data_IF_416041566674
#
_entry.id   IF_416041566674
#
_cell.length_a   1.000
_cell.length_b   1.000
_cell.length_c   1.000
_cell.angle_alpha   90.00
_cell.angle_beta   90.00
_cell.angle_gamma   90.00
#
_symmetry.space_group_name_H-M   'P 1'
#
loop_
_entity.id
_entity.type
_entity.pdbx_description
1 polymer ?
#
# COMPACT_ATOMS: atom_id res chain seq x y z
N UNK A 1 4.10 17.00 25.11
CA UNK A 1 3.59 17.21 26.64
C UNK A 1 2.38 18.63 26.66
N UNK A 2 1.26 18.10 27.22
CA UNK A 2 0.42 19.09 27.40
C UNK A 2 -1.01 18.47 27.89
N UNK A 3 -1.41 17.24 29.21
CA UNK A 3 -2.19 16.58 29.52
C UNK A 3 -3.34 18.01 29.92
N UNK A 4 -4.12 17.80 29.37
CA UNK A 4 -5.51 18.32 29.90
C UNK A 4 -6.72 17.13 29.95
N UNK A 5 -6.79 16.53 31.07
CA UNK A 5 -7.74 15.75 31.90
C UNK A 5 -8.55 16.60 32.72
N UNK A 6 -9.64 17.28 32.41
CA UNK A 6 -10.81 17.92 33.18
C UNK A 6 -11.87 17.23 32.86
N UNK A 7 -12.37 16.24 33.83
CA UNK A 7 -13.67 15.38 33.58
C UNK A 7 -13.87 14.55 34.81
N UNK A 8 -14.43 15.04 35.99
CA UNK A 8 -14.67 14.15 36.91
C UNK A 8 -15.76 13.29 36.78
N UNK A 9 -16.33 11.70 37.50
CA UNK A 9 -16.92 11.51 37.18
C UNK A 9 -18.30 11.95 37.25
N UNK A 10 -18.44 12.80 37.98
CA UNK A 10 -19.73 13.60 38.03
C UNK A 10 -20.15 14.75 36.99
N UNK A 11 -18.89 15.33 36.42
CA UNK A 11 -18.95 16.68 34.90
C UNK A 11 -18.46 16.54 34.19
N UNK A 12 -18.82 16.00 32.73
CA UNK A 12 -18.55 15.80 31.49
C UNK A 12 -18.59 17.65 30.92
N UNK A 13 -17.72 18.26 30.71
CA UNK A 13 -17.78 19.63 30.38
C UNK A 13 -18.11 19.75 28.68
N UNK A 14 -18.40 19.45 28.33
CA UNK A 14 -19.08 18.93 26.44
C UNK A 14 -21.07 18.83 26.26
N UNK A 15 -21.80 18.67 27.53
CA UNK A 15 -23.05 18.60 27.66
C UNK A 15 -23.60 19.85 28.39
N UNK A 16 -24.38 20.87 26.49
CA UNK A 16 -25.00 22.05 27.59
C UNK A 16 -26.17 21.32 27.76
N UNK A 17 -26.33 21.36 29.30
CA UNK A 17 -27.59 20.66 30.08
C UNK A 17 -28.61 22.32 29.71
N UNK A 18 -29.90 21.69 28.89
CA UNK A 18 -30.77 23.13 28.53
C UNK A 18 -31.66 23.36 29.93
N UNK A 19 -31.51 24.96 30.38
CA UNK A 19 -31.77 25.11 31.28
C UNK A 19 -33.03 24.78 31.64
N UNK A 20 -33.18 25.12 33.22
CA UNK A 20 -34.40 24.35 34.09
C UNK A 20 -35.33 26.11 33.75
N UNK A 21 -35.41 26.56 32.70
CA UNK A 21 -37.19 27.11 33.04
C UNK A 21 -38.14 26.85 32.49
N UNK A 22 -39.31 26.76 32.74
CA UNK A 22 -40.37 26.04 32.20
C UNK A 22 -40.71 26.15 30.59
N UNK A 23 -40.33 25.90 29.95
CA UNK A 23 -40.86 24.93 28.22
C UNK A 23 -41.41 23.58 29.10
N UNK A 24 -42.41 23.69 29.13
CA UNK A 24 -43.19 22.52 29.22
C UNK A 24 -42.66 21.51 27.81
N UNK A 25 -42.40 20.11 28.22
CA UNK A 25 -41.66 19.06 26.92
C UNK A 25 -42.01 19.55 25.49
N UNK A 26 -41.57 19.65 24.71
CA UNK A 26 -42.03 20.28 23.23
C UNK A 26 -42.66 18.88 22.70
N UNK A 27 -43.61 19.72 22.48
CA UNK A 27 -45.17 18.63 22.31
C UNK A 27 -44.54 18.41 20.87
N UNK A 28 -44.95 16.67 20.85
CA UNK A 28 -44.83 16.34 19.28
C UNK A 28 -45.45 17.36 18.23
N UNK A 29 -45.08 18.12 17.40
CA UNK A 29 -46.06 18.87 16.76
C UNK A 29 -47.17 17.95 15.71
N UNK A 30 -46.77 16.59 15.47
CA UNK A 30 -47.11 15.70 14.95
C UNK A 30 -46.83 15.42 13.15
N UNK A 31 -47.64 14.88 12.96
CA UNK A 31 -47.02 14.64 11.25
C UNK A 31 -47.81 16.02 10.35
N UNK A 32 -46.89 16.58 9.53
CA UNK A 32 -46.99 17.66 8.77
C UNK A 32 -48.34 17.45 7.46
N UNK A 33 -48.99 18.04 7.65
CA UNK A 33 -50.06 18.09 6.49
C UNK A 33 -49.56 18.00 4.75
N UNK A 34 -50.10 16.49 4.44
CA UNK A 34 -49.35 15.96 2.88
C UNK A 34 -49.33 16.83 2.31
N UNK A 35 -48.47 16.83 1.29
CA UNK A 35 -48.39 18.05 0.15
C UNK A 35 -48.45 17.49 -0.97
N UNK A 36 -49.89 18.06 -1.49
CA UNK A 36 -49.89 16.80 -2.91
C UNK A 36 -48.99 17.91 -4.28
N UNK A 37 -48.48 16.80 -5.32
CA UNK A 37 -47.45 17.25 -6.34
C UNK A 37 -48.27 17.63 -7.30
N UNK A 38 -48.31 18.41 -8.56
CA UNK A 38 -48.84 18.54 -9.36
C UNK A 38 -49.20 17.52 -10.52
N UNK A 39 -48.69 16.66 -10.29
CA UNK A 39 -48.83 14.97 -10.85
C UNK A 39 -50.06 14.45 -10.36
N UNK A 40 -50.31 14.52 -9.03
CA UNK A 40 -51.61 14.26 -8.27
C UNK A 40 -52.83 14.93 -8.56
N UNK A 41 -52.69 16.10 -8.70
CA UNK A 41 -53.70 17.15 -9.36
C UNK A 41 -54.31 17.20 -10.79
N UNK A 42 -53.01 17.17 -11.92
CA UNK A 42 -53.50 17.70 -12.76
C UNK A 42 -52.96 16.40 -13.81
N UNK A 43 -54.26 15.76 -14.38
CA UNK A 43 -53.84 14.58 -15.21
C UNK A 43 -52.67 14.97 -16.52
N UNK A 44 -52.77 15.53 -17.38
CA UNK A 44 -51.77 16.01 -18.34
C UNK A 44 -50.08 16.24 -17.42
N UNK A 45 -50.13 16.75 -16.27
CA UNK A 45 -48.69 15.94 -15.35
C UNK A 45 -48.18 15.41 -15.20
N UNK A 46 -49.37 14.36 -15.06
CA UNK A 46 -48.98 13.07 -14.57
C UNK A 46 -48.60 12.13 -16.19
N UNK A 47 -48.91 12.25 -17.19
CA UNK A 47 -49.29 11.86 -18.38
C UNK A 47 -47.87 12.22 -18.68
N UNK A 48 -47.54 13.76 -18.39
CA UNK A 48 -45.51 14.34 -19.11
C UNK A 48 -45.04 13.62 -18.34
N UNK A 49 -44.94 13.50 -16.62
CA UNK A 49 -44.29 12.95 -15.47
C UNK A 49 -43.64 10.89 -16.10
N UNK A 50 -44.96 10.44 -16.85
CA UNK A 50 -44.89 8.76 -17.51
C UNK A 50 -43.95 8.72 -18.65
N UNK A 51 -44.00 9.98 -19.47
CA UNK A 51 -43.36 9.67 -20.19
C UNK A 51 -42.05 9.75 -20.47
N UNK A 52 -41.82 11.00 -18.92
CA UNK A 52 -40.50 11.01 -19.03
C UNK A 52 -39.59 9.83 -18.03
N UNK A 53 -39.91 8.98 -17.27
CA UNK A 53 -39.89 7.79 -16.52
C UNK A 53 -39.66 6.75 -17.55
N UNK A 54 -40.67 6.66 -18.59
CA UNK A 54 -40.52 5.82 -19.88
C UNK A 54 -39.36 5.67 -20.92
N UNK A 55 -38.99 7.46 -21.28
CA UNK A 55 -37.69 7.59 -21.62
C UNK A 55 -36.26 7.18 -21.03
N UNK A 56 -36.07 7.69 -19.44
CA UNK A 56 -35.09 7.42 -18.93
C UNK A 56 -35.20 5.60 -18.80
N UNK A 57 -36.22 4.93 -18.55
CA UNK A 57 -35.88 3.54 -18.63
C UNK A 57 -35.63 3.09 -20.38
N UNK A 58 -36.45 3.63 -21.01
CA UNK A 58 -35.58 3.52 -22.53
C UNK A 58 -34.23 3.90 -23.07
N UNK A 59 -33.63 5.09 -22.84
CA UNK A 59 -32.73 5.27 -22.26
C UNK A 59 -31.62 3.93 -21.68
N UNK A 60 -31.59 3.68 -20.62
CA UNK A 60 -31.04 2.32 -20.00
C UNK A 60 -30.98 0.95 -20.96
N UNK A 61 -32.22 0.43 -21.85
CA UNK A 61 -32.65 -0.37 -22.62
C UNK A 61 -31.79 0.09 -24.13
N UNK A 62 -31.48 1.05 -24.32
CA UNK A 62 -30.95 1.55 -25.51
C UNK A 62 -28.98 1.41 -25.25
N UNK A 63 -28.47 1.71 -23.62
CA UNK A 63 -27.29 1.95 -22.74
C UNK A 63 -26.94 -0.04 -23.06
N UNK A 64 -27.59 -0.51 -22.75
CA UNK A 64 -27.83 -2.06 -22.39
C UNK A 64 -27.47 -2.45 -23.95
N UNK A 65 -27.91 -2.29 -25.22
CA UNK A 65 -28.15 -3.02 -26.46
C UNK A 65 -26.62 -2.06 -26.81
N UNK A 66 -26.16 -1.07 -26.57
CA UNK A 66 -24.92 -0.51 -27.18
C UNK A 66 -23.79 -1.15 -26.01
N UNK A 67 -24.31 -1.84 -25.21
CA UNK A 67 -23.30 -2.34 -24.54
C UNK A 67 -22.52 -3.79 -25.07
N UNK A 68 -23.73 -4.54 -25.38
CA UNK A 68 -24.31 -6.10 -25.91
C UNK A 68 -23.76 -5.76 -27.13
N UNK A 69 -23.72 -5.09 -28.01
CA UNK A 69 -23.50 -4.86 -29.48
C UNK A 69 -22.20 -4.81 -29.72
N UNK A 70 -21.60 -3.93 -28.70
CA UNK A 70 -19.81 -3.53 -28.74
C UNK A 70 -19.48 -4.71 -28.01
N UNK A 71 -19.84 -5.27 -26.85
CA UNK A 71 -18.88 -6.38 -26.69
C UNK A 71 -19.06 -7.84 -27.51
N UNK A 72 -19.95 -8.18 -28.18
CA UNK A 72 -20.05 -9.28 -29.22
C UNK A 72 -19.67 -9.25 -30.66
N UNK A 73 -19.86 -7.86 -31.43
CA UNK A 73 -19.46 -7.30 -32.65
C UNK A 73 -18.37 -7.01 -32.85
N UNK A 74 -17.79 -6.44 -31.73
CA UNK A 74 -16.15 -6.18 -31.66
C UNK A 74 -15.05 -6.94 -31.31
N UNK A 75 -14.66 -7.61 -32.03
CA UNK A 75 -14.13 -8.98 -31.78
C UNK A 75 -12.32 -8.32 -31.91
N UNK A 76 -11.68 -8.95 -30.51
CA UNK A 76 -10.30 -8.40 -30.19
C UNK A 76 -9.18 -9.69 -30.23
N UNK A 77 -8.97 -9.91 -31.08
CA UNK A 77 -7.47 -10.50 -31.16
C UNK A 77 -6.42 -10.15 -31.41
N UNK A 78 -5.17 -11.14 -30.61
CA UNK A 78 -3.97 -10.40 -30.31
C UNK A 78 -2.97 -9.03 -31.41
N UNK A 79 -3.62 -9.14 -32.29
CA UNK A 79 -3.27 -8.28 -33.36
C UNK A 79 -4.02 -7.20 -33.76
N UNK A 80 -5.02 -6.89 -32.86
CA UNK A 80 -5.94 -5.78 -32.60
C UNK A 80 -5.42 -4.43 -32.36
N UNK A 81 -5.49 -3.46 -33.33
CA UNK A 81 -5.45 -2.21 -33.31
C UNK A 81 -5.66 -1.80 -31.88
N UNK A 82 -5.05 -0.62 -31.51
CA UNK A 82 -5.07 0.57 -30.38
C UNK A 82 -6.32 0.95 -30.70
N UNK A 83 -6.69 1.62 -31.97
CA UNK A 83 -8.14 2.11 -31.79
C UNK A 83 -9.27 1.58 -31.61
N UNK A 84 -9.41 0.01 -31.70
CA UNK A 84 -10.30 -1.05 -31.68
C UNK A 84 -10.64 -1.19 -30.71
N UNK A 85 -9.28 -1.14 -30.21
CA UNK A 85 -9.58 -1.68 -28.22
C UNK A 85 -10.38 -0.68 -27.31
N UNK A 86 -9.45 0.99 -28.33
CA UNK A 86 -10.09 2.03 -26.99
C UNK A 86 -11.62 2.13 -27.53
N UNK A 87 -12.04 1.59 -28.79
CA UNK A 87 -13.12 1.64 -29.04
C UNK A 87 -14.15 1.10 -28.40
N UNK A 88 -14.21 -0.38 -28.14
CA UNK A 88 -14.69 -1.23 -27.73
C UNK A 88 -14.75 -0.76 -26.43
N UNK A 89 -13.52 -0.47 -25.48
CA UNK A 89 -13.59 -0.28 -23.94
C UNK A 89 -14.63 0.73 -23.89
N UNK A 90 -14.48 2.10 -24.87
CA UNK A 90 -15.18 3.16 -24.67
C UNK A 90 -17.32 3.02 -24.72
N UNK A 91 -17.32 2.45 -25.73
CA UNK A 91 -18.63 1.64 -25.77
C UNK A 91 -19.52 0.47 -24.99
N UNK A 92 -18.17 -0.05 -24.80
CA UNK A 92 -18.92 -1.04 -23.07
C UNK A 92 -19.06 -0.08 -22.04
N UNK A 93 -17.78 0.91 -21.85
CA UNK A 93 -18.23 2.09 -20.55
C UNK A 93 -19.68 3.03 -20.87
N UNK A 94 -19.56 3.43 -22.49
CA UNK A 94 -21.11 4.38 -22.41
C UNK A 94 -22.09 3.80 -21.95
N UNK A 95 -22.35 2.41 -22.75
CA UNK A 95 -23.20 1.17 -22.75
C UNK A 95 -24.11 0.99 -21.33
N UNK A 96 -22.63 0.57 -20.45
CA UNK A 96 -22.83 0.62 -18.86
C UNK A 96 -23.27 1.92 -18.36
N UNK A 97 -22.92 2.87 -18.73
CA UNK A 97 -23.31 4.33 -17.86
C UNK A 97 -24.58 4.53 -18.16
N UNK A 98 -24.83 4.84 -19.76
CA UNK A 98 -26.88 4.98 -19.98
C UNK A 98 -27.46 3.69 -19.24
N UNK A 99 -27.11 2.23 -19.15
CA UNK A 99 -27.90 1.75 -18.61
C UNK A 99 -27.97 2.01 -17.01
N UNK A 100 -27.37 2.17 -16.22
CA UNK A 100 -27.39 2.21 -15.25
C UNK A 100 -27.85 3.59 -14.67
N UNK A 101 -27.41 4.73 -15.36
CA UNK A 101 -28.04 5.51 -14.96
C UNK A 101 -29.46 5.79 -15.51
N UNK A 102 -30.02 5.37 -16.96
CA UNK A 102 -31.32 5.45 -17.10
C UNK A 102 -32.40 4.60 -16.42
N UNK A 103 -31.77 3.59 -15.55
CA UNK A 103 -32.67 2.59 -14.18
C UNK A 103 -32.96 3.78 -13.06
N UNK A 104 -31.54 4.03 -12.55
CA UNK A 104 -31.72 4.59 -11.06
C UNK A 104 -31.95 6.05 -10.93
N UNK A 105 -32.15 6.93 -12.37
CA UNK A 105 -33.11 8.10 -12.30
C UNK A 105 -34.33 7.79 -12.72
N UNK A 106 -34.73 6.64 -13.61
CA UNK A 106 -35.42 6.28 -13.67
C UNK A 106 -36.39 6.37 -12.20
N UNK A 107 -36.35 5.66 -11.88
CA UNK A 107 -36.55 4.83 -10.73
C UNK A 107 -36.77 6.20 -9.62
N UNK A 108 -35.93 7.17 -9.58
CA UNK A 108 -36.34 8.11 -8.37
C UNK A 108 -37.24 9.28 -9.08
N UNK A 109 -36.83 9.71 -10.15
CA UNK A 109 -38.15 10.25 -10.98
C UNK A 109 -39.37 9.40 -10.65
N UNK A 110 -39.75 8.17 -11.07
CA UNK A 110 -41.27 7.72 -10.76
C UNK A 110 -41.38 7.69 -9.19
N UNK A 111 -40.57 7.51 -8.54
CA UNK A 111 -40.73 7.76 -6.57
C UNK A 111 -41.53 9.28 -6.82
N UNK A 112 -40.40 10.06 -7.21
CA UNK A 112 -40.88 11.00 -6.49
C UNK A 112 -41.74 11.99 -7.59
N UNK A 113 -41.95 11.80 -8.62
CA UNK A 113 -42.98 12.51 -9.67
C UNK A 113 -44.70 11.49 -9.14
N UNK A 114 -44.48 10.70 -9.75
CA UNK A 114 -45.89 9.14 -9.60
C UNK A 114 -46.15 8.66 -8.80
N UNK A 115 -44.99 7.71 -7.66
CA UNK A 115 -45.63 6.79 -6.87
C UNK A 115 -46.03 7.56 -5.32
N UNK A 116 -47.26 7.56 -4.56
CA UNK A 116 -47.72 7.96 -3.42
C UNK A 116 -46.63 8.08 -2.62
N UNK A 117 -46.70 9.08 -2.01
CA UNK A 117 -45.76 9.27 -0.57
C UNK A 117 -46.95 9.61 0.52
N UNK A 118 -46.40 8.97 1.60
CA UNK A 118 -47.42 9.29 2.95
C UNK A 118 -46.76 9.27 4.28
N UNK A 119 -46.58 10.74 4.57
CA UNK A 119 -46.02 10.67 5.77
C UNK A 119 -46.53 9.92 7.13
N UNK A 120 -45.62 9.01 7.70
CA UNK A 120 -45.99 7.70 8.59
C UNK A 120 -44.98 8.31 10.01
N UNK A 121 -45.78 8.06 11.25
CA UNK A 121 -44.44 7.86 12.24
C UNK A 121 -45.03 6.64 12.94
N UNK A 122 -43.57 5.91 13.59
CA UNK A 122 -43.62 4.66 14.40
C UNK A 122 -42.82 5.11 15.25
N UNK A 123 -43.06 4.76 16.34
CA UNK A 123 -42.94 4.90 17.58
C UNK A 123 -41.84 3.83 18.08
N UNK A 124 -40.40 4.23 18.07
CA UNK A 124 -39.67 3.35 18.88
C UNK A 124 -39.67 2.75 19.60
N UNK A 125 -39.51 1.30 19.79
CA UNK A 125 -39.42 0.58 20.97
C UNK A 125 -38.52 1.10 22.11
N UNK A 126 -39.27 0.73 23.32
CA UNK A 126 -37.86 0.92 24.64
C UNK A 126 -37.23 0.08 24.29
N UNK A 127 -35.84 0.66 24.37
CA UNK A 127 -34.56 -0.68 24.09
C UNK A 127 -34.56 -1.96 25.24
N UNK A 128 -35.25 -1.23 26.56
CA UNK A 128 -35.12 -2.31 27.58
C UNK A 128 -36.84 -2.09 28.79
N UNK A 129 -36.95 -3.09 29.15
CA UNK A 129 -37.67 -2.98 30.79
C UNK A 129 -36.64 -3.52 31.65
N UNK A 130 -36.59 -3.10 32.56
CA UNK A 130 -36.19 -3.53 34.00
C UNK A 130 -36.04 -5.03 34.00
N UNK A 131 -37.67 -5.50 33.58
CA UNK A 131 -37.98 -6.71 34.07
C UNK A 131 -36.96 -7.71 32.85
N UNK A 132 -37.11 -7.39 31.64
CA UNK A 132 -36.23 -7.82 30.67
C UNK A 132 -34.61 -8.24 30.85
N UNK A 133 -34.27 -7.46 31.81
CA UNK A 133 -32.67 -7.50 32.58
C UNK A 133 -33.32 -8.27 33.21
N UNK A 134 -34.20 -8.40 34.43
CA UNK A 134 -33.87 -9.33 35.82
C UNK A 134 -34.52 -10.81 35.59
N UNK A 135 -35.22 -11.02 33.87
CA UNK A 135 -35.39 -12.22 33.30
C UNK A 135 -34.23 -12.68 32.57
N UNK A 136 -33.52 -12.11 31.75
CA UNK A 136 -32.07 -12.73 31.45
C UNK A 136 -30.93 -12.89 32.91
N UNK A 137 -30.99 -11.79 33.77
CA UNK A 137 -30.10 -12.63 35.10
C UNK A 137 -30.70 -13.75 35.53
N UNK A 138 -31.90 -13.90 35.44
CA UNK A 138 -32.18 -15.19 35.95
C UNK A 138 -31.90 -16.13 35.77
N UNK A 139 -32.31 -16.30 33.91
CA UNK A 139 -32.13 -17.44 33.38
C UNK A 139 -30.05 -17.73 33.36
N UNK A 140 -29.76 -16.91 33.38
CA UNK A 140 -28.18 -17.39 33.82
C UNK A 140 -27.94 -18.04 34.49
N UNK A 141 -28.41 -17.39 36.33
CA UNK A 141 -28.12 -17.67 37.13
C UNK A 141 -28.69 -18.83 37.62
N UNK A 142 -29.89 -19.23 37.04
CA UNK A 142 -30.85 -20.55 36.72
C UNK A 142 -29.65 -21.68 35.84
N UNK A 143 -29.11 -21.35 34.57
CA UNK A 143 -27.97 -21.77 34.45
C UNK A 143 -26.49 -22.30 34.85
N UNK A 144 -26.29 -21.51 35.37
CA UNK A 144 -25.16 -21.55 36.54
C UNK A 144 -25.26 -22.61 37.46
N UNK A 145 -26.55 -22.59 38.06
CA UNK A 145 -27.23 -23.79 39.00
C UNK A 145 -27.18 -24.96 38.80
N UNK A 146 -28.03 -25.00 37.21
CA UNK A 146 -28.61 -26.47 36.97
C UNK A 146 -27.25 -27.47 36.45
N UNK A 147 -26.44 -26.10 35.66
CA UNK A 147 -24.93 -27.00 35.52
C UNK A 147 -24.22 -27.93 36.49
N UNK A 148 -24.34 -26.92 37.76
CA UNK A 148 -23.80 -27.65 39.17
C UNK A 148 -22.14 -27.09 38.80
N UNK A 149 -22.02 -26.46 37.83
CA UNK A 149 -20.44 -25.99 37.49
C UNK A 149 -19.38 -25.40 39.22
N UNK A 150 -20.46 -24.59 39.83
CA UNK A 150 -19.65 -24.36 41.37
C UNK A 150 -19.20 -25.48 42.29
N UNK A 151 -19.98 -26.69 41.70
CA UNK A 151 -20.07 -27.60 42.94
C UNK A 151 -18.92 -28.66 42.29
N UNK A 152 -18.33 -28.61 41.25
CA UNK A 152 -17.51 -29.84 40.38
C UNK A 152 -16.45 -29.02 40.22
N UNK A 153 -15.43 -28.65 41.19
CA UNK A 153 -14.16 -28.26 41.43
C UNK A 153 -12.78 -28.69 39.91
N UNK A 154 -13.35 -30.50 39.60
CA UNK A 154 -12.15 -31.13 38.79
C UNK A 154 -12.49 -30.56 37.50
N UNK A 155 -14.02 -30.54 37.13
CA UNK A 155 -14.36 -30.45 35.77
C UNK A 155 -14.21 -29.15 35.28
N UNK A 156 -14.42 -28.08 36.31
CA UNK A 156 -14.10 -26.33 36.07
C UNK A 156 -13.18 -25.86 35.69
N UNK A 157 -12.17 -26.79 36.91
CA UNK A 157 -10.51 -26.45 36.33
C UNK A 157 -9.56 -27.37 35.22
N UNK A 158 -10.15 -28.43 34.93
CA UNK A 158 -10.11 -29.28 33.48
C UNK A 158 -10.69 -28.65 32.65
N UNK A 159 -11.87 -28.08 32.73
CA UNK A 159 -12.27 -26.91 31.08
C UNK A 159 -11.39 -25.63 30.91
N UNK A 160 -11.17 -25.18 32.17
CA UNK A 160 -10.09 -24.11 32.36
C UNK A 160 -8.64 -24.31 31.93
N UNK A 161 -7.88 -25.59 32.63
CA UNK A 161 -7.20 -26.02 31.70
C UNK A 161 -6.80 -25.93 30.06
N UNK A 162 -7.71 -26.83 29.71
CA UNK A 162 -8.29 -27.63 28.34
C UNK A 162 -8.09 -26.33 27.19
N UNK A 163 -9.31 -25.16 28.00
CA UNK A 163 -9.14 -24.04 27.31
C UNK A 163 -8.14 -23.33 26.99
N UNK A 164 -7.52 -23.43 28.72
CA UNK A 164 -6.03 -22.14 28.34
C UNK A 164 -4.60 -22.44 27.35
N UNK A 165 -4.66 -24.74 27.24
CA UNK A 165 -4.18 -25.11 26.32
C UNK A 165 -4.37 -24.88 24.98
N UNK A 166 -5.42 -24.77 24.76
CA UNK A 166 -6.02 -25.14 23.11
C UNK A 166 -5.58 -23.59 22.14
N UNK A 167 -5.47 -22.63 22.41
CA UNK A 167 -4.65 -21.45 22.03
C UNK A 167 -3.11 -22.09 21.32
N UNK A 168 -2.19 -23.15 22.20
CA UNK A 168 -1.30 -23.82 21.71
C UNK A 168 -0.48 -23.99 20.56
N UNK A 169 -1.25 -24.90 20.13
CA UNK A 169 -0.68 -24.99 18.44
C UNK A 169 -1.36 -23.79 17.44
N UNK A 170 -2.03 -22.76 17.75
CA UNK A 170 -1.98 -21.50 17.43
C UNK A 170 -0.12 -21.00 17.01
N UNK A 171 0.36 -21.20 17.83
CA UNK A 171 1.67 -20.93 17.92
C UNK A 171 2.80 -21.31 16.97
N UNK A 172 2.25 -22.41 17.01
CA UNK A 172 2.92 -23.75 15.91
C UNK A 172 2.63 -22.83 14.24
N UNK A 173 1.32 -22.76 14.05
CA UNK A 173 0.77 -22.52 12.89
C UNK A 173 1.31 -20.84 12.53
N UNK A 174 0.79 -20.05 13.38
CA UNK A 174 1.31 -18.58 13.42
C UNK A 174 2.85 -18.84 12.89
N UNK A 175 3.69 -19.06 13.92
CA UNK A 175 4.68 -19.39 13.23
C UNK A 175 5.34 -19.85 12.29
N UNK A 176 4.54 -20.91 11.19
CA UNK A 176 4.86 -21.65 9.91
C UNK A 176 4.74 -20.63 9.18
N UNK A 177 3.72 -18.85 9.47
CA UNK A 177 3.26 -18.54 8.27
C UNK A 177 4.68 -17.58 7.46
N UNK A 178 5.66 -17.36 7.80
CA UNK A 178 7.04 -17.13 7.22
C UNK A 178 8.49 -17.77 7.27
N UNK A 179 9.48 -17.29 6.65
CA UNK A 179 10.98 -17.80 7.07
C UNK A 179 11.19 -16.85 8.00
N UNK A 180 11.97 -17.61 8.91
CA UNK A 180 13.07 -16.69 10.33
C UNK A 180 13.43 -15.96 9.88
N UNK A 181 13.49 -14.83 10.71
CA UNK A 181 14.26 -13.52 10.34
C UNK A 181 16.43 -14.41 10.27
N UNK A 182 16.70 -13.83 9.48
CA UNK A 182 18.19 -14.61 8.84
C UNK A 182 18.85 -13.44 8.05
N UNK A 183 20.18 -13.79 8.24
CA UNK A 183 21.05 -12.45 7.64
C UNK A 183 21.24 -12.34 6.07
N UNK A 184 20.02 -12.67 5.39
CA UNK A 184 19.96 -12.22 4.35
C UNK A 184 20.34 -11.14 3.50
N UNK A 185 19.69 -10.63 3.89
CA UNK A 185 19.31 -8.83 4.01
C UNK A 185 20.78 -8.11 4.05
N UNK A 186 21.69 -8.39 4.73
CA UNK A 186 23.16 -7.91 5.13
C UNK A 186 24.19 -8.25 4.19
N UNK A 187 23.57 -9.53 3.24
CA UNK A 187 24.56 -10.06 2.27
C UNK A 187 24.20 -9.80 0.54
N UNK A 188 25.27 -9.78 -0.09
CA UNK A 188 24.81 -9.78 -1.60
C UNK A 188 25.91 -10.76 -2.47
N UNK A 189 25.45 -10.86 -3.80
CA UNK A 189 26.15 -11.71 -4.70
C UNK A 189 27.44 -11.06 -4.77
N UNK A 190 27.88 -10.01 -4.27
CA UNK A 190 29.07 -9.24 -4.85
C UNK A 190 30.17 -10.13 -3.80
N UNK A 191 30.03 -11.04 -3.13
CA UNK A 191 31.23 -11.32 -2.18
C UNK A 191 31.89 -12.35 -2.93
N UNK A 192 33.24 -12.58 -3.06
CA UNK A 192 34.08 -12.74 -3.60
C UNK A 192 33.54 -14.40 -3.04
N UNK A 193 33.48 -15.74 -4.40
CA UNK A 193 33.60 -17.08 -4.30
C UNK A 193 34.97 -17.72 -4.34
N UNK A 194 35.13 -18.50 -3.20
CA UNK A 194 36.35 -19.05 -3.47
C UNK A 194 37.38 -18.54 -3.34
N UNK A 195 37.38 -16.92 -3.58
CA UNK A 195 39.17 -16.22 -4.39
C UNK A 195 38.74 -15.72 -5.52
N UNK A 196 37.49 -15.82 -5.88
CA UNK A 196 36.97 -15.23 -7.58
C UNK A 196 36.36 -14.47 -7.83
N UNK A 197 36.82 -12.81 -7.81
CA UNK A 197 36.01 -11.92 -7.62
C UNK A 197 34.85 -11.88 -8.76
N UNK A 198 34.16 -11.30 -8.52
CA UNK A 198 32.85 -11.44 -9.40
C UNK A 198 33.24 -9.88 -10.75
N UNK A 199 33.21 -9.84 -11.91
CA UNK A 199 33.01 -8.78 -12.62
C UNK A 199 31.68 -7.92 -12.68
N UNK A 200 31.87 -7.09 -12.92
CA UNK A 200 31.38 -5.82 -12.98
C UNK A 200 30.27 -6.09 -14.21
N UNK A 201 28.65 -6.57 -14.47
CA UNK A 201 28.54 -6.44 -15.98
C UNK A 201 27.49 -5.89 -15.92
N UNK A 202 27.20 -5.43 -17.64
CA UNK A 202 25.22 -4.23 -17.66
C UNK A 202 24.49 -5.30 -17.16
N UNK A 203 23.66 -4.56 -17.00
CA UNK A 203 21.91 -4.43 -16.32
C UNK A 203 21.16 -4.29 -17.61
N UNK A 204 20.19 -5.41 -18.55
CA UNK A 204 20.30 -6.74 -18.07
C UNK A 204 20.81 -7.70 -18.89
N UNK A 205 21.51 -7.42 -19.35
CA UNK A 205 22.01 -8.35 -20.89
C UNK A 205 23.37 -9.27 -20.21
N UNK A 206 23.94 -8.77 -19.09
CA UNK A 206 25.48 -9.41 -18.39
C UNK A 206 26.55 -9.48 -19.04
N UNK A 207 26.46 -8.21 -20.28
CA UNK A 207 28.11 -8.18 -20.75
C UNK A 207 29.11 -7.69 -19.95
N UNK A 208 30.32 -7.94 -19.83
CA UNK A 208 31.56 -7.32 -18.73
C UNK A 208 31.39 -5.79 -19.31
N UNK A 209 31.95 -5.18 -18.10
CA UNK A 209 32.24 -3.65 -18.72
C UNK A 209 33.83 -3.42 -18.45
N UNK A 210 34.53 -3.30 -19.28
CA UNK A 210 36.03 -2.42 -19.25
C UNK A 210 35.97 -1.38 -18.67
N UNK A 211 37.32 -1.19 -17.33
CA UNK A 211 37.28 0.46 -17.23
C UNK A 211 37.31 1.61 -18.34
N UNK A 212 37.80 0.96 -19.68
CA UNK A 212 37.98 1.88 -20.88
C UNK A 212 36.95 2.36 -21.21
N UNK A 213 35.44 1.36 -21.35
CA UNK A 213 34.19 2.40 -21.73
C UNK A 213 33.47 2.94 -20.75
N UNK A 214 33.96 3.03 -19.76
CA UNK A 214 33.25 3.89 -18.73
C UNK A 214 34.46 5.54 -18.78
N UNK A 215 33.46 6.31 -19.11
CA UNK A 215 34.07 7.73 -19.40
C UNK A 215 33.34 8.71 -19.04
N UNK A 216 34.22 9.68 -18.60
CA UNK A 216 33.72 11.05 -17.34
C UNK A 216 32.23 11.95 -17.86
N UNK A 217 31.48 11.89 -16.64
CA UNK A 217 30.10 11.51 -16.85
C UNK A 217 29.01 9.99 -17.09
N UNK A 218 29.82 8.74 -17.52
CA UNK A 218 28.93 7.98 -17.84
C UNK A 218 28.47 7.23 -16.43
N UNK A 219 27.19 6.71 -16.92
CA UNK A 219 26.24 6.27 -15.97
C UNK A 219 25.88 4.75 -16.16
N UNK A 220 26.26 3.50 -15.82
CA UNK A 220 26.22 2.46 -16.28
C UNK A 220 24.91 1.64 -15.24
N UNK A 221 24.08 1.16 -15.68
CA UNK A 221 23.25 0.03 -14.77
C UNK A 221 23.95 -1.60 -14.89
N UNK A 222 24.41 -1.94 -13.76
CA UNK A 222 25.34 -2.86 -13.62
C UNK A 222 24.71 -4.07 -12.56
N UNK A 223 24.85 -5.10 -12.68
CA UNK A 223 24.79 -6.31 -11.77
C UNK A 223 26.43 -7.18 -11.85
N UNK A 224 26.40 -7.97 -10.30
CA UNK A 224 27.52 -8.68 -10.75
C UNK A 224 27.21 -10.21 -11.84
N UNK A 225 28.88 -10.76 -12.11
CA UNK A 225 28.67 -11.79 -13.09
C UNK A 225 27.62 -12.90 -12.28
N UNK A 226 26.76 -13.63 -12.81
CA UNK A 226 26.53 -15.25 -12.34
C UNK A 226 24.88 -15.05 -11.93
N UNK A 227 24.73 -13.65 -11.61
CA UNK A 227 23.24 -13.31 -11.37
C UNK A 227 22.40 -13.29 -12.58
N UNK A 228 22.86 -13.33 -13.94
CA UNK A 228 21.80 -13.58 -14.82
C UNK A 228 21.11 -15.33 -15.02
N UNK A 229 22.23 -16.19 -14.34
CA UNK A 229 22.45 -17.80 -14.54
C UNK A 229 21.81 -18.80 -13.48
N UNK A 230 21.31 -17.42 -12.43
CA UNK A 230 20.21 -18.21 -11.12
C UNK A 230 19.06 -18.67 -11.55
N UNK A 231 18.81 -20.12 -11.50
CA UNK A 231 17.43 -20.82 -12.20
C UNK A 231 16.70 -19.99 -10.27
N UNK A 232 17.07 -19.77 -9.25
CA UNK A 232 16.35 -19.21 -7.74
C UNK A 232 16.72 -18.12 -7.81
N UNK A 233 15.70 -17.85 -6.77
CA UNK A 233 16.19 -16.10 -6.32
C UNK A 233 16.23 -15.50 -7.06
N UNK A 234 16.85 -15.38 -8.02
CA UNK A 234 17.25 -14.00 -9.35
C UNK A 234 16.99 -12.57 -8.78
N UNK A 235 15.55 -12.53 -8.84
CA UNK A 235 15.06 -11.16 -8.86
C UNK A 235 15.19 -10.69 -7.32
N UNK A 236 15.35 -11.94 -6.07
CA UNK A 236 15.78 -11.31 -4.90
C UNK A 236 17.34 -10.65 -4.60
N UNK A 237 18.06 -11.53 -5.12
CA UNK A 237 19.53 -11.57 -5.35
C UNK A 237 19.46 -9.69 -6.19
N UNK A 238 18.63 -10.08 -7.47
CA UNK A 238 18.94 -8.34 -8.26
C UNK A 238 18.25 -7.56 -7.51
N UNK A 239 17.25 -7.48 -6.39
CA UNK A 239 16.96 -6.54 -5.46
C UNK A 239 18.38 -5.92 -4.24
N UNK A 240 18.93 -6.63 -4.02
CA UNK A 240 19.84 -6.03 -3.39
C UNK A 240 21.09 -5.31 -3.94
N UNK A 241 21.52 -6.65 -5.44
CA UNK A 241 22.85 -6.20 -5.76
C UNK A 241 22.87 -5.37 -7.27
N UNK A 242 21.93 -4.78 -7.49
CA UNK A 242 21.69 -3.74 -8.16
C UNK A 242 23.12 -2.97 -8.17
N UNK A 243 24.10 -1.68 -9.04
CA UNK A 243 24.35 -0.77 -8.53
C UNK A 243 24.55 -0.16 -9.94
N UNK A 244 24.75 0.89 -9.52
CA UNK A 244 24.99 2.46 -10.28
C UNK A 244 26.78 2.53 -10.21
N UNK A 245 27.28 2.36 -11.42
CA UNK A 245 28.45 2.39 -11.88
C UNK A 245 28.70 4.00 -12.69
N UNK A 246 29.53 4.91 -11.84
CA UNK A 246 29.87 6.29 -12.48
C UNK A 246 31.17 6.36 -12.10
N UNK A 247 31.31 7.91 -13.54
CA UNK A 247 32.81 8.27 -13.55
C UNK A 247 32.88 9.36 -13.10
N UNK A 248 33.50 9.83 -12.48
CA UNK A 248 34.25 11.77 -12.14
C UNK A 248 35.54 11.67 -12.18
N UNK A 249 35.61 13.26 -12.38
CA UNK A 249 36.86 13.65 -12.10
C UNK A 249 37.86 13.16 -10.42
N UNK A 250 38.74 12.62 -10.58
CA UNK A 250 39.29 11.62 -9.36
C UNK A 250 39.68 13.25 -8.23
N UNK A 251 39.78 13.76 -8.44
CA UNK A 251 40.35 15.53 -8.29
C UNK A 251 38.86 16.24 -7.34
N UNK A 252 37.36 15.46 -7.70
CA UNK A 252 36.35 16.00 -7.01
C UNK A 252 35.78 14.56 -6.12
N UNK A 253 36.47 13.47 -6.03
CA UNK A 253 36.20 12.81 -4.74
C UNK A 253 37.16 12.85 -3.91
N UNK A 254 35.96 13.02 -2.39
CA UNK A 254 36.29 13.41 -1.08
C UNK A 254 36.38 11.82 -0.69
N UNK A 255 36.56 10.90 -0.55
CA UNK A 255 36.98 9.47 0.17
C UNK A 255 37.26 9.58 1.57
N UNK A 256 36.57 9.23 2.52
CA UNK A 256 36.73 9.12 4.02
C UNK A 256 37.85 8.00 4.16
N UNK A 257 38.73 8.34 5.31
CA UNK A 257 39.75 6.98 5.40
C UNK A 257 39.22 5.98 5.73
N UNK A 258 40.43 5.19 4.66
CA UNK A 258 40.14 4.04 4.71
C UNK A 258 39.04 3.10 3.77
N UNK A 259 38.88 4.39 2.58
CA UNK A 259 38.27 3.97 1.21
C UNK A 259 38.66 4.09 0.25
N UNK A 260 40.33 5.21 0.12
CA UNK A 260 40.57 5.59 -0.96
C UNK A 260 40.86 4.68 -2.18
N UNK A 261 40.97 3.36 -2.04
CA UNK A 261 40.99 2.47 -2.95
C UNK A 261 39.66 1.62 -3.46
N UNK A 262 38.68 2.21 -2.80
CA UNK A 262 37.44 1.61 -3.14
C UNK A 262 36.86 1.97 -4.52
N UNK A 263 37.58 2.67 -4.94
CA UNK A 263 37.44 3.34 -6.35
C UNK A 263 38.99 3.56 -7.92
N UNK A 264 38.13 3.15 -9.05
CA UNK A 264 39.40 2.97 -9.70
C UNK A 264 39.18 4.00 -11.17
N UNK A 265 40.00 5.05 -10.53
CA UNK A 265 40.88 6.23 -12.03
C UNK A 265 39.39 6.91 -12.02
N UNK A 266 38.81 7.27 -10.85
CA UNK A 266 37.72 8.41 -10.76
C UNK A 266 36.15 7.38 -11.03
N UNK A 267 36.57 5.80 -11.35
CA UNK A 267 35.20 5.16 -11.52
C UNK A 267 34.65 5.26 -9.99
N UNK A 268 33.43 5.16 -9.72
CA UNK A 268 32.83 4.74 -8.60
C UNK A 268 31.76 3.79 -8.85
N UNK A 269 31.10 2.79 -7.61
CA UNK A 269 29.71 2.28 -8.16
C UNK A 269 29.19 2.03 -6.79
N UNK A 270 27.87 2.38 -6.60
CA UNK A 270 27.12 2.45 -5.36
C UNK A 270 25.79 1.57 -5.68
N UNK A 271 25.32 1.35 -4.49
CA UNK A 271 24.12 0.96 -4.48
C UNK A 271 22.62 1.63 -5.28
N UNK A 272 22.50 0.98 -6.34
CA UNK A 272 21.43 1.48 -6.81
C UNK A 272 19.89 1.19 -6.23
N UNK A 273 20.18 1.37 -4.68
CA UNK A 273 19.14 1.20 -4.31
C UNK A 273 19.08 2.13 -3.05
N UNK A 274 17.86 2.54 -3.25
CA UNK A 274 17.85 3.40 -2.10
C UNK A 274 17.41 3.56 -0.44
N UNK A 275 18.51 3.91 0.32
CA UNK A 275 18.44 3.32 1.52
C UNK A 275 17.13 3.62 2.59
N UNK A 276 15.92 4.68 2.15
CA UNK A 276 14.73 4.96 2.60
C UNK A 276 13.96 3.55 2.51
N UNK A 277 13.34 3.51 1.24
CA UNK A 277 12.36 2.40 0.91
C UNK A 277 12.89 1.25 -0.07
N UNK A 278 13.77 1.81 -0.75
CA UNK A 278 14.43 0.34 -1.69
C UNK A 278 14.64 0.79 -3.01
N UNK A 279 13.44 2.03 -3.22
CA UNK A 279 13.49 2.32 -4.57
C UNK A 279 14.45 2.45 -5.59
N UNK A 280 14.63 1.94 -6.99
CA UNK A 280 15.85 2.21 -8.02
C UNK A 280 16.35 4.05 -7.95
N UNK A 281 17.34 4.33 -7.16
CA UNK A 281 17.89 5.28 -7.07
C UNK A 281 18.81 5.56 -9.01
N UNK A 282 18.19 6.08 -9.96
CA UNK A 282 18.35 5.93 -11.25
C UNK A 282 19.33 7.18 -12.04
N UNK A 283 18.72 8.77 -11.76
CA UNK A 283 18.71 9.36 -11.67
C UNK A 283 19.41 10.30 -11.47
N UNK A 284 21.05 10.45 -12.83
CA UNK A 284 22.47 11.04 -12.30
C UNK A 284 22.44 12.59 -13.05
N UNK A 285 22.42 13.54 -12.19
CA UNK A 285 22.65 14.51 -12.92
C UNK A 285 24.35 14.98 -13.08
N UNK A 286 24.63 15.11 -14.12
CA UNK A 286 26.00 15.09 -14.23
C UNK A 286 26.66 15.99 -14.34
N UNK A 287 26.07 17.53 -14.18
CA UNK A 287 26.82 18.69 -13.87
C UNK A 287 27.08 18.97 -12.20
N UNK A 288 26.55 18.84 -11.39
CA UNK A 288 25.90 18.68 -9.91
C UNK A 288 26.68 17.69 -9.15
N UNK A 289 26.79 16.36 -10.10
CA UNK A 289 27.06 15.27 -9.62
C UNK A 289 26.54 14.62 -8.28
N UNK A 290 24.78 14.79 -8.72
CA UNK A 290 23.49 14.51 -7.93
C UNK A 290 23.07 13.18 -8.06
N UNK A 291 22.65 12.56 -7.15
CA UNK A 291 22.34 11.32 -7.50
C UNK A 291 20.32 11.25 -7.02
N UNK A 292 19.48 11.17 -8.10
CA UNK A 292 17.93 11.08 -7.45
C UNK A 292 17.09 10.08 -7.30
N UNK A 293 16.45 9.66 -6.24
CA UNK A 293 15.75 8.75 -5.83
C UNK A 293 14.40 9.30 -6.66
N UNK A 294 13.33 9.03 -7.71
CA UNK A 294 12.75 9.55 -8.08
C UNK A 294 11.22 9.40 -7.41
N UNK A 295 11.29 8.54 -6.27
CA UNK A 295 10.19 7.94 -5.31
C UNK A 295 9.77 9.42 -4.62
N UNK A 296 10.88 9.77 -3.87
CA UNK A 296 10.46 10.30 -2.46
C UNK A 296 12.01 11.91 -2.51
N UNK A 297 12.23 11.38 -3.85
CA UNK A 297 12.96 13.20 -4.27
C UNK A 297 14.61 12.84 -3.10
N UNK A 298 14.84 11.71 -2.58
CA UNK A 298 16.16 11.58 -1.86
C UNK A 298 16.91 11.94 -2.81
N UNK A 299 17.75 13.03 -2.63
CA UNK A 299 18.95 13.15 -3.34
C UNK A 299 20.34 12.78 -2.21
N UNK A 300 21.76 12.71 -3.08
CA UNK A 300 22.97 11.69 -2.46
C UNK A 300 24.11 12.21 -3.21
N UNK A 301 24.42 12.98 -2.71
CA UNK A 301 26.24 14.05 -3.21
C UNK A 301 26.80 12.83 -3.65
N UNK A 302 27.31 12.40 -4.74
CA UNK A 302 27.85 11.79 -5.56
C UNK A 302 29.95 12.38 -5.12
N UNK A 303 29.96 13.41 -4.76
CA UNK A 303 31.26 13.95 -3.95
C UNK A 303 31.68 13.66 -3.00
N UNK A 304 30.80 13.53 -2.36
CA UNK A 304 30.73 13.14 -0.88
C UNK A 304 30.15 11.80 -0.63
N UNK A 305 30.54 11.05 -1.29
CA UNK A 305 30.45 9.39 -0.38
C UNK A 305 28.71 9.15 -0.81
N UNK A 306 28.38 9.26 -2.25
CA UNK A 306 26.43 9.61 -1.80
C UNK A 306 26.40 10.07 -0.42
N UNK A 307 26.88 10.53 0.09
CA UNK A 307 25.67 11.40 1.13
C UNK A 307 24.57 12.09 1.24
N UNK A 308 23.56 12.10 2.09
CA UNK A 308 22.15 13.00 1.79
C UNK A 308 22.42 14.14 1.96
N UNK A 309 21.84 14.53 1.09
CA UNK A 309 21.89 15.94 0.88
C UNK A 309 20.15 16.90 0.73
N UNK A 310 18.98 15.52 0.55
CA UNK A 310 17.74 15.98 0.43
C UNK A 310 17.22 14.96 0.50
N UNK A 311 15.81 14.93 1.07
CA UNK A 311 14.99 13.86 1.17
C UNK A 311 14.85 13.19 2.22
N UNK A 312 13.77 12.27 2.50
CA UNK A 312 13.83 11.76 3.74
C UNK A 312 14.43 10.52 3.92
N UNK A 313 15.61 10.08 3.26
CA UNK A 313 16.74 8.76 2.87
C UNK A 313 17.72 9.62 4.48
N UNK A 314 18.04 8.52 5.13
CA UNK A 314 18.72 8.84 6.73
C UNK A 314 20.37 8.68 6.30
N UNK A 315 20.56 7.84 5.49
CA UNK A 315 21.83 7.12 5.51
C UNK A 315 22.39 7.56 3.70
N UNK A 316 23.54 7.52 3.86
CA UNK A 316 24.27 7.65 2.28
C UNK A 316 24.14 6.16 1.92
N UNK A 317 24.28 6.05 0.00
CA UNK A 317 24.11 4.77 -0.46
C UNK A 317 25.55 4.41 -0.27
N UNK A 318 25.50 3.05 0.00
CA UNK A 318 26.42 2.35 0.30
C UNK A 318 27.37 1.92 -0.69
N UNK A 319 28.36 2.26 -0.70
CA UNK A 319 29.71 2.19 -2.03
C UNK A 319 30.11 0.31 -1.93
N UNK A 320 30.43 0.14 -3.51
CA UNK A 320 30.78 -1.33 -3.34
C UNK A 320 32.53 -1.27 -4.17
N UNK A 321 33.29 -1.44 -3.34
CA UNK A 321 34.67 -2.11 -3.55
C UNK A 321 35.09 -2.14 -4.94
N UNK A 322 35.46 -1.56 -5.68
CA UNK A 322 36.13 -2.09 -7.15
C UNK A 322 37.13 -2.01 -7.65
N UNK A 323 38.04 -2.42 -8.78
CA UNK A 323 39.05 -2.61 -9.34
C UNK A 323 39.20 -3.54 -10.85
N UNK A 324 40.46 -3.23 -11.29
CA UNK A 324 40.06 -3.82 -12.72
C UNK A 324 41.10 -5.40 -12.58
N UNK A 325 40.91 -6.20 -13.26
CA UNK A 325 41.73 -7.72 -13.24
C UNK A 325 42.59 -7.36 -14.48
N UNK A 326 43.13 -8.48 -14.95
CA UNK A 326 44.38 -8.41 -15.60
C UNK A 326 43.66 -8.33 -16.96
N UNK A 327 42.89 -8.66 -17.27
CA UNK A 327 42.06 -8.23 -18.90
C UNK A 327 41.47 -6.84 -19.08
N UNK A 328 41.53 -6.05 -18.05
CA UNK A 328 41.11 -4.51 -18.10
C UNK A 328 39.29 -4.64 -17.58
N UNK A 329 38.85 -5.86 -17.35
CA UNK A 329 37.69 -5.97 -16.83
C UNK A 329 37.48 -4.91 -15.28
N UNK A 330 36.10 -4.46 -15.10
CA UNK A 330 35.75 -3.96 -13.68
C UNK A 330 35.69 -5.44 -12.97
N UNK A 331 35.92 -5.29 -11.30
CA UNK A 331 35.72 -6.49 -10.68
C UNK A 331 35.47 -5.91 -9.41
N UNK A 332 34.52 -6.47 -8.48
CA UNK A 332 34.13 -6.21 -7.30
C UNK A 332 35.24 -6.91 -6.02
N UNK A 333 36.06 -6.36 -5.32
CA UNK A 333 37.04 -6.66 -4.49
C UNK A 333 36.55 -7.41 -3.30
N UNK A 334 35.46 -6.99 -2.86
CA UNK A 334 34.32 -7.58 -1.65
C UNK A 334 32.98 -7.55 -1.79
N UNK A 335 32.33 -7.80 -0.80
CA UNK A 335 31.18 -7.54 -0.99
C UNK A 335 31.05 -5.90 -0.36
N UNK A 336 29.15 -5.58 -0.21
CA UNK A 336 29.12 -4.41 0.44
C UNK A 336 29.98 -4.55 2.36
N UNK A 337 30.53 -3.15 2.22
CA UNK A 337 30.91 -3.37 3.96
C UNK A 337 29.91 -2.85 4.93
N UNK A 338 28.11 -2.45 4.50
CA UNK A 338 27.24 -2.57 4.92
C UNK A 338 25.79 -2.79 4.27
N UNK A 339 24.77 -3.12 4.93
CA UNK A 339 23.44 -3.73 4.16
C UNK A 339 22.83 -2.75 3.21
N UNK A 340 22.51 -3.28 2.05
CA UNK A 340 22.17 -2.30 0.62
C UNK A 340 20.62 -1.84 1.04
N UNK A 341 20.08 -1.15 0.72
CA UNK A 341 18.98 -0.65 0.79
C UNK A 341 18.11 -0.30 1.98
N UNK A 342 17.01 -0.39 2.89
CA UNK A 342 16.07 -0.32 3.71
C UNK A 342 16.70 -0.26 5.17
N UNK A 343 16.49 0.48 5.83
CA UNK A 343 16.88 -0.15 7.15
C UNK A 343 16.30 -1.02 7.62
N UNK A 344 16.42 -1.82 8.80
CA UNK A 344 15.73 -2.93 9.01
C UNK A 344 16.20 -2.97 10.51
N UNK A 345 15.77 -3.49 11.73
CA UNK A 345 16.00 -3.72 13.34
C UNK A 345 17.64 -4.15 13.54
N UNK A 346 17.89 -5.02 13.24
CA UNK A 346 19.62 -6.04 13.28
C UNK A 346 20.31 -5.19 12.13
N UNK A 347 20.13 -4.61 11.52
CA UNK A 347 21.41 -3.53 10.49
C UNK A 347 22.71 -3.69 11.02
N UNK A 348 22.67 -2.83 11.93
CA UNK A 348 23.92 -2.30 12.88
C UNK A 348 25.10 -3.52 12.80
N UNK A 349 24.42 -4.57 13.23
CA UNK A 349 25.02 -5.84 13.39
C UNK A 349 25.83 -6.37 12.56
N UNK A 350 25.76 -6.00 11.29
CA UNK A 350 26.19 -6.19 9.87
C UNK A 350 26.71 -4.83 9.39
N UNK A 351 27.36 -4.10 9.95
CA UNK A 351 28.08 -2.71 9.53
C UNK A 351 29.85 -3.33 9.44
N UNK A 352 30.33 -3.22 8.90
CA UNK A 352 31.59 -4.01 8.78
C UNK A 352 32.55 -2.57 9.44
N UNK A 353 32.58 -1.26 9.11
CA UNK A 353 32.92 -0.31 8.87
C UNK A 353 32.03 0.83 10.05
N UNK A 354 32.41 1.08 11.12
CA UNK A 354 31.17 1.83 11.76
C UNK A 354 31.43 3.63 11.35
N UNK A 355 30.20 4.14 11.08
CA UNK A 355 30.18 5.25 10.64
C UNK A 355 31.09 6.41 11.13
N UNK A 356 32.02 6.81 11.18
CA UNK A 356 33.03 8.34 11.76
C UNK A 356 32.08 9.60 11.95
#
# INVERSE_FOLDING_TARGET
>A
MGNHSDGGPNDSGTVATAGQNEVEKFQDPGIPPHRLRLADTDPKAAKKAERQVALLFGISVVGTLIFLVAYFAIDLGQDSAIATIRLQNALLGIGTAFAMLGIGTGIVHWAKALMPDHEVSEERHAIRTEEDRQAAVRIVDDIVEETGIKRRPLIRNTLLGAVALAPLPALAIFGDLGPRPDDKLAHTMWAPENGKLKRVTRDPDGTPIKASDVTLGSAFHAIPEGLNELSEGKLNEKAKSVVLLMRLDPALLNPSPGREDWAYNGIVAYSKICTHVGCPVALYEQQTHHLLCPCHQSTFDLTQQCKVIFGPASRPLPQLPISVDSEGYLVATSDFHEPVGPSYWEREQHVLIPNS
#
